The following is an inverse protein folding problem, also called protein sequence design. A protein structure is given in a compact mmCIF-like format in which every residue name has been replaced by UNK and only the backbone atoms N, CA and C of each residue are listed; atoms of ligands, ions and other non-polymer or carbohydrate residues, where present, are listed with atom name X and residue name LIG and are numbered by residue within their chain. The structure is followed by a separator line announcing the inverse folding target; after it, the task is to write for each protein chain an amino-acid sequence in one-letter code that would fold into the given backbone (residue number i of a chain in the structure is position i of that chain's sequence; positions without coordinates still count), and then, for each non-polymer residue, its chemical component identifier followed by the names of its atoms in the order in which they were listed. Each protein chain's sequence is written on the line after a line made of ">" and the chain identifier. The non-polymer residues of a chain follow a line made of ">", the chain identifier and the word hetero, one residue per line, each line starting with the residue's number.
data_IF_587025427254
#
_entry.id   IF_587025427254
#
_cell.length_a   1.000
_cell.length_b   1.000
_cell.length_c   1.000
_cell.angle_alpha   90.00
_cell.angle_beta   90.00
_cell.angle_gamma   90.00
#
_symmetry.space_group_name_H-M   'P 1'
#
loop_
_entity.id
_entity.type
_entity.pdbx_description
1 polymer ?
#
# COMPACT_ATOMS: atom_id res chain seq x y z
N UNK A 1 -27.27 -41.64 -35.38
CA UNK A 1 -26.13 -42.04 -34.49
C UNK A 1 -25.13 -40.41 -34.58
N UNK A 2 -25.06 -39.59 -35.65
CA UNK A 2 -23.58 -38.30 -36.24
C UNK A 2 -23.97 -37.66 -35.13
N UNK A 3 -25.42 -37.23 -34.28
CA UNK A 3 -25.20 -36.04 -33.08
C UNK A 3 -24.72 -35.59 -31.92
N UNK A 4 -24.77 -37.35 -31.37
CA UNK A 4 -23.95 -37.31 -30.07
C UNK A 4 -22.11 -36.64 -30.16
N UNK A 5 -21.64 -36.95 -31.54
CA UNK A 5 -20.25 -36.72 -31.45
C UNK A 5 -20.02 -35.51 -31.91
N UNK A 6 -20.65 -34.46 -32.62
CA UNK A 6 -20.87 -33.03 -32.80
C UNK A 6 -20.88 -32.12 -31.68
N UNK A 7 -21.63 -32.59 -30.36
CA UNK A 7 -22.07 -32.01 -29.23
C UNK A 7 -20.96 -32.47 -28.42
N UNK A 8 -20.18 -33.91 -28.41
CA UNK A 8 -19.35 -33.78 -27.09
C UNK A 8 -17.91 -32.64 -28.07
N UNK A 9 -17.68 -32.57 -29.62
CA UNK A 9 -16.50 -31.67 -29.91
C UNK A 9 -16.95 -30.46 -29.48
N UNK A 10 -18.48 -29.66 -29.55
CA UNK A 10 -18.30 -28.54 -29.56
C UNK A 10 -18.16 -28.22 -27.72
N UNK A 11 -18.91 -28.97 -26.85
CA UNK A 11 -18.11 -29.02 -25.27
C UNK A 11 -17.07 -28.90 -25.03
N UNK A 12 -15.59 -29.71 -25.34
CA UNK A 12 -14.47 -29.83 -25.52
C UNK A 12 -14.04 -28.36 -26.32
N UNK A 13 -14.68 -27.96 -27.38
CA UNK A 13 -14.18 -26.60 -28.03
C UNK A 13 -14.34 -25.68 -27.01
N UNK A 14 -15.21 -25.72 -26.30
CA UNK A 14 -16.00 -24.58 -25.56
C UNK A 14 -14.91 -24.60 -24.31
N UNK A 15 -14.35 -25.74 -23.76
CA UNK A 15 -13.72 -25.94 -22.01
C UNK A 15 -12.33 -25.72 -22.89
N UNK A 16 -11.39 -25.95 -23.87
CA UNK A 16 -10.10 -25.46 -23.98
C UNK A 16 -10.23 -23.93 -24.09
N UNK A 17 -11.70 -23.45 -25.48
CA UNK A 17 -11.55 -21.84 -25.55
C UNK A 17 -11.43 -21.31 -24.21
N UNK A 18 -12.80 -21.88 -23.01
CA UNK A 18 -12.74 -21.05 -21.54
C UNK A 18 -11.33 -21.44 -20.94
N UNK A 19 -10.35 -22.43 -21.48
CA UNK A 19 -9.50 -22.71 -20.38
C UNK A 19 -8.16 -21.55 -21.43
N UNK A 20 -7.84 -21.53 -22.42
CA UNK A 20 -7.33 -20.04 -23.09
C UNK A 20 -7.36 -19.02 -22.54
N UNK A 21 -8.55 -18.81 -22.77
CA UNK A 21 -9.19 -17.40 -22.02
C UNK A 21 -8.84 -17.56 -21.12
N UNK A 22 -9.08 -18.11 -20.25
CA UNK A 22 -8.60 -17.91 -18.59
C UNK A 22 -6.78 -17.87 -18.48
N UNK A 23 -6.17 -18.58 -19.17
CA UNK A 23 -4.75 -18.46 -19.25
C UNK A 23 -3.97 -17.16 -19.74
N UNK A 24 -4.74 -16.27 -20.72
CA UNK A 24 -4.54 -15.31 -21.56
C UNK A 24 -5.03 -14.28 -20.20
N UNK A 25 -5.62 -14.21 -19.61
CA UNK A 25 -6.33 -13.76 -18.28
C UNK A 25 -5.55 -13.41 -16.98
N UNK A 26 -4.91 -14.47 -17.01
CA UNK A 26 -4.29 -15.04 -15.80
C UNK A 26 -2.62 -14.07 -16.29
N UNK A 27 -2.71 -14.57 -17.49
CA UNK A 27 -1.14 -13.31 -17.83
C UNK A 27 -1.42 -12.23 -18.33
N UNK A 28 -1.47 -11.62 -17.16
CA UNK A 28 -1.60 -10.01 -16.58
C UNK A 28 -0.32 -9.57 -17.14
N UNK A 29 -0.75 -8.72 -18.28
CA UNK A 29 0.71 -8.27 -18.91
C UNK A 29 1.11 -7.93 -17.85
N UNK A 30 2.28 -8.45 -18.58
CA UNK A 30 4.21 -8.11 -17.80
C UNK A 30 3.91 -6.39 -18.80
N UNK A 31 3.57 -5.79 -18.64
CA UNK A 31 3.83 -4.38 -18.33
C UNK A 31 5.20 -3.67 -17.93
N UNK A 32 6.08 -4.04 -18.59
CA UNK A 32 7.60 -3.61 -18.04
C UNK A 32 7.72 -2.00 -17.47
N UNK A 33 7.30 -2.11 -16.16
CA UNK A 33 7.73 -0.95 -15.96
C UNK A 33 8.90 -0.39 -15.58
N UNK A 34 9.95 0.47 -16.66
CA UNK A 34 10.87 0.54 -16.28
C UNK A 34 11.31 1.45 -15.51
N UNK A 35 10.51 2.09 -14.47
CA UNK A 35 11.04 2.98 -13.46
C UNK A 35 10.87 1.64 -11.98
N UNK A 36 10.37 0.35 -12.27
CA UNK A 36 10.64 -0.31 -11.44
C UNK A 36 12.09 -0.66 -10.85
N UNK A 37 12.27 -0.78 -9.63
CA UNK A 37 13.23 -1.44 -9.16
C UNK A 37 13.52 -2.75 -9.11
N UNK A 38 14.94 -2.55 -9.63
CA UNK A 38 15.72 -4.07 -9.74
C UNK A 38 15.46 -5.48 -9.97
N UNK A 39 15.47 -5.17 -8.47
CA UNK A 39 14.84 -6.46 -7.14
C UNK A 39 13.69 -7.40 -8.25
N UNK A 40 12.92 -5.89 -8.54
CA UNK A 40 11.12 -6.50 -8.92
C UNK A 40 11.82 -5.95 -10.15
N UNK A 41 11.71 -6.17 -11.28
CA UNK A 41 11.52 -5.52 -12.41
C UNK A 41 11.23 -7.29 -13.10
N UNK A 42 10.59 -7.22 -13.84
CA UNK A 42 9.84 -8.47 -14.66
C UNK A 42 9.25 -9.32 -13.70
N UNK A 43 8.88 -9.11 -12.26
CA UNK A 43 7.71 -9.21 -11.26
C UNK A 43 6.49 -9.32 -11.86
N UNK A 44 5.39 -10.07 -11.74
CA UNK A 44 3.87 -10.16 -12.07
C UNK A 44 3.26 -8.88 -11.25
N UNK A 45 2.68 -8.32 -11.84
CA UNK A 45 1.50 -7.12 -11.17
C UNK A 45 0.83 -8.23 -11.10
N UNK A 46 1.08 -8.96 -9.74
CA UNK A 46 -0.48 -9.68 -8.77
C UNK A 46 -1.45 -8.89 -8.73
N UNK A 47 -1.59 -7.52 -7.34
CA UNK A 47 -2.87 -6.47 -7.20
C UNK A 47 -2.39 -5.39 -7.51
N UNK A 48 -3.41 -4.65 -8.24
CA UNK A 48 -3.13 -3.17 -7.89
C UNK A 48 -4.70 -3.12 -7.76
N UNK A 49 -4.98 -1.36 -7.37
CA UNK A 49 -5.90 -0.95 -6.86
C UNK A 49 -7.14 -1.74 -5.90
N UNK A 50 -6.42 -2.37 -5.24
CA UNK A 50 -7.31 -3.58 -3.89
C UNK A 50 -7.47 -3.29 -2.58
N UNK A 51 -8.62 -3.64 -2.01
CA UNK A 51 -9.00 -3.90 -1.03
C UNK A 51 -8.57 -4.84 -0.05
N UNK A 52 -7.70 -4.59 1.01
CA UNK A 52 -7.73 -5.97 1.90
C UNK A 52 -8.10 -5.56 3.03
N UNK A 53 -8.49 -6.61 3.99
CA UNK A 53 -8.87 -6.31 5.48
C UNK A 53 -8.36 -7.71 5.90
N UNK A 54 -7.87 -7.29 7.23
CA UNK A 54 -7.45 -8.13 8.61
C UNK A 54 -8.47 -7.86 9.34
N UNK A 55 -9.40 -9.30 9.90
CA UNK A 55 -10.35 -8.80 10.84
C UNK A 55 -9.65 -9.40 12.39
N UNK A 56 -8.68 -9.91 12.10
CA UNK A 56 -7.83 -10.22 13.34
C UNK A 56 -7.09 -9.02 14.25
N UNK A 57 -6.71 -8.49 13.16
CA UNK A 57 -6.37 -7.08 13.88
C UNK A 57 -7.40 -5.58 13.39
N UNK A 58 -8.02 -5.56 12.88
CA UNK A 58 -8.98 -4.54 12.34
C UNK A 58 -8.58 -3.83 11.95
N UNK A 59 -7.79 -4.38 10.88
CA UNK A 59 -7.32 -3.50 9.68
C UNK A 59 -7.92 -3.48 8.18
N UNK A 60 -8.07 -2.44 7.64
CA UNK A 60 -8.14 -2.30 6.31
C UNK A 60 -7.33 -1.56 5.69
N UNK A 61 -6.83 -2.05 4.36
CA UNK A 61 -5.91 -1.04 3.94
C UNK A 61 -6.54 -1.52 2.08
N UNK A 62 -5.78 -0.46 1.45
CA UNK A 62 -6.04 -0.29 0.14
C UNK A 62 -4.73 -0.55 -0.84
N UNK A 63 -4.35 -1.32 -1.37
CA UNK A 63 -2.91 -1.17 -2.18
C UNK A 63 -2.63 -0.41 -3.44
N UNK A 64 -2.02 0.17 -3.39
CA UNK A 64 -1.72 0.62 -4.91
C UNK A 64 -1.17 -0.30 -6.16
N UNK A 65 -0.29 -1.00 -5.85
CA UNK A 65 0.01 -2.30 -6.57
C UNK A 65 1.26 -3.02 -5.57
N UNK A 66 0.65 -4.40 -6.04
CA UNK A 66 2.18 -5.32 -5.22
C UNK A 66 2.02 -6.36 -6.83
N UNK A 67 3.58 -6.74 -7.06
CA UNK A 67 4.48 -7.61 -7.63
C UNK A 67 4.87 -8.82 -7.35
N UNK A 68 4.37 -9.91 -7.80
CA UNK A 68 4.92 -11.15 -7.34
C UNK A 68 5.97 -11.89 -7.85
N UNK A 69 7.19 -11.84 -7.09
CA UNK A 69 8.81 -12.07 -8.12
C UNK A 69 9.21 -12.83 -6.87
N UNK A 70 10.11 -14.14 -7.08
CA UNK A 70 10.83 -14.75 -6.09
C UNK A 70 9.93 -16.05 -5.55
N UNK A 71 8.61 -15.61 -5.09
CA UNK A 71 7.44 -16.25 -4.76
C UNK A 71 7.13 -15.39 -3.44
N UNK A 72 7.37 -14.03 -3.73
CA UNK A 72 7.02 -13.00 -2.86
C UNK A 72 6.43 -11.93 -3.35
N UNK A 73 5.66 -11.90 -2.63
CA UNK A 73 4.76 -10.09 -2.83
C UNK A 73 5.55 -8.72 -2.39
N UNK A 74 5.77 -8.06 -2.93
CA UNK A 74 6.14 -6.25 -2.65
C UNK A 74 5.66 -5.62 -3.44
N UNK A 75 5.15 -4.47 -2.28
CA UNK A 75 4.44 -3.32 -2.13
C UNK A 75 5.00 -2.41 -2.96
N UNK A 76 4.13 -1.56 -3.78
CA UNK A 76 5.03 -0.46 -4.42
C UNK A 76 3.69 0.58 -4.00
N UNK A 77 4.21 1.50 -3.54
CA UNK A 77 2.82 2.65 -3.83
C UNK A 77 2.89 4.06 -4.19
N UNK A 78 2.34 4.95 -4.51
CA UNK A 78 2.57 5.83 -5.57
C UNK A 78 2.25 7.20 -5.17
N UNK A 79 3.12 8.08 -5.34
CA UNK A 79 2.98 9.34 -4.72
C UNK A 79 3.32 10.50 -5.94
N UNK A 80 2.52 11.45 -5.69
CA UNK A 80 2.93 12.58 -6.57
C UNK A 80 3.37 13.53 -5.30
N UNK A 81 4.42 14.15 -5.68
CA UNK A 81 5.23 15.26 -4.55
C UNK A 81 5.67 16.29 -5.27
N UNK A 82 6.44 17.48 -4.76
CA UNK A 82 7.41 18.27 -5.25
C UNK A 82 8.62 17.61 -4.94
N UNK A 83 9.02 16.79 -4.34
CA UNK A 83 10.32 16.56 -4.19
C UNK A 83 10.23 15.05 -3.86
N UNK A 84 11.51 14.22 -4.55
CA UNK A 84 11.30 13.11 -4.43
C UNK A 84 12.68 12.45 -2.75
N UNK A 85 10.80 12.05 -2.03
CA UNK A 85 11.05 11.54 -0.59
C UNK A 85 10.12 10.73 -0.02
N UNK A 86 10.82 9.82 0.49
CA UNK A 86 9.73 9.02 1.45
C UNK A 86 9.55 9.44 2.71
N UNK A 87 8.53 9.03 3.56
CA UNK A 87 8.06 10.09 5.19
C UNK A 87 7.63 8.76 5.47
N UNK A 88 7.79 8.53 7.12
CA UNK A 88 7.43 7.75 8.12
C UNK A 88 6.25 7.38 7.65
N UNK A 89 5.19 8.44 7.58
CA UNK A 89 3.82 7.82 7.17
C UNK A 89 3.46 6.55 5.91
N UNK A 90 4.43 6.79 4.85
CA UNK A 90 4.19 6.09 3.85
C UNK A 90 4.98 4.61 4.23
N UNK A 91 5.68 4.59 5.11
CA UNK A 91 6.49 2.91 5.65
C UNK A 91 5.67 2.66 6.88
N UNK A 92 4.31 3.48 7.57
CA UNK A 92 3.13 2.65 8.28
C UNK A 92 2.03 2.43 7.30
N UNK A 93 1.93 3.36 6.54
CA UNK A 93 0.97 2.70 5.34
C UNK A 93 1.30 1.20 4.57
N UNK A 94 2.17 1.08 3.81
CA UNK A 94 3.20 -0.11 3.59
C UNK A 94 3.03 -0.85 4.53
N UNK A 95 3.32 -0.77 5.69
CA UNK A 95 3.52 -1.70 6.76
C UNK A 95 1.99 -2.31 7.10
N UNK A 96 1.03 -1.31 7.12
CA UNK A 96 -0.65 -1.88 6.89
C UNK A 96 -1.16 -2.53 6.21
N UNK A 97 -0.11 -1.94 4.69
CA UNK A 97 -1.04 -3.13 3.56
C UNK A 97 -0.35 -4.73 3.82
N UNK A 98 1.01 -4.33 4.20
CA UNK A 98 1.86 -5.64 4.29
C UNK A 98 1.06 -6.75 4.98
N UNK A 99 0.52 -6.16 6.51
CA UNK A 99 0.00 -7.11 7.08
C UNK A 99 -1.52 -8.15 6.68
N UNK A 100 -2.25 -6.70 6.60
CA UNK A 100 -3.85 -7.44 5.63
C UNK A 100 -3.61 -8.16 4.36
N UNK A 101 -2.40 -7.75 3.51
CA UNK A 101 -1.94 -8.50 2.46
C UNK A 101 -1.77 -10.09 2.79
N UNK A 102 -0.62 -10.02 3.66
CA UNK A 102 -0.32 -11.23 4.14
C UNK A 102 -1.27 -12.35 4.48
N UNK A 103 -1.98 -11.45 5.52
CA UNK A 103 -3.39 -12.33 6.10
C UNK A 103 -4.48 -12.72 5.52
N UNK A 104 -4.81 -12.16 4.38
CA UNK A 104 -6.33 -12.49 3.20
C UNK A 104 -5.40 -13.49 2.63
N UNK A 105 -3.99 -13.34 2.19
CA UNK A 105 -3.57 -14.42 1.14
C UNK A 105 -3.00 -15.45 1.01
N UNK A 106 -2.65 -15.32 2.55
CA UNK A 106 -1.42 -15.90 2.92
C UNK A 106 -0.26 -16.24 2.47
N UNK A 107 -0.08 -15.35 1.59
CA UNK A 107 1.54 -15.90 0.83
C UNK A 107 2.02 -14.07 1.47
N UNK A 108 3.99 -14.43 1.57
CA UNK A 108 4.95 -13.97 1.89
C UNK A 108 4.64 -12.40 1.46
N UNK A 109 5.13 -11.32 2.05
CA UNK A 109 4.79 -9.95 1.64
C UNK A 109 6.70 -10.07 1.93
N UNK A 110 6.90 -8.87 1.29
CA UNK A 110 8.50 -8.41 1.61
C UNK A 110 8.44 -7.54 2.98
N UNK A 111 9.49 -7.65 3.81
CA UNK A 111 9.76 -6.51 5.02
C UNK A 111 9.86 -5.51 4.36
N UNK A 112 10.43 -5.09 3.01
CA UNK A 112 11.22 -4.22 2.32
C UNK A 112 9.85 -3.29 1.21
N UNK A 113 9.55 -2.60 1.14
CA UNK A 113 8.40 -1.75 -0.33
C UNK A 113 9.24 -0.73 -1.05
N UNK A 114 8.51 -0.36 -1.85
CA UNK A 114 8.68 0.92 -2.72
C UNK A 114 7.74 1.86 -2.64
N UNK A 115 8.17 3.22 -2.10
CA UNK A 115 7.65 4.47 -2.72
C UNK A 115 7.62 5.07 -4.10
N UNK A 116 7.24 5.09 -5.06
CA UNK A 116 7.52 5.56 -6.45
C UNK A 116 7.10 6.80 -6.81
N UNK A 117 7.92 7.69 -6.46
CA UNK A 117 7.79 9.14 -5.94
C UNK A 117 8.06 9.68 -7.42
N UNK A 118 6.23 10.13 -8.42
CA UNK A 118 6.57 11.05 -9.24
C UNK A 118 6.42 12.64 -9.13
N UNK A 119 7.50 13.44 -9.48
CA UNK A 119 7.29 14.86 -9.27
C UNK A 119 5.93 15.57 -10.41
N UNK A 120 5.75 16.42 -10.33
CA UNK A 120 4.44 17.00 -10.96
C UNK A 120 5.33 17.97 -12.38
N UNK A 121 4.82 17.09 -13.12
CA UNK A 121 5.01 17.53 -14.62
C UNK A 121 6.72 17.13 -15.05
N UNK A 122 6.81 15.82 -14.50
CA UNK A 122 8.21 15.34 -14.59
C UNK A 122 7.74 13.87 -15.09
N UNK A 123 8.47 13.43 -16.06
CA UNK A 123 8.81 11.91 -16.31
C UNK A 123 8.33 10.16 -15.29
N UNK A 124 9.05 9.67 -16.07
CA UNK A 124 8.17 8.42 -14.85
C UNK A 124 8.76 8.38 -13.18
N UNK A 125 7.85 7.84 -12.14
CA UNK A 125 8.39 7.80 -11.05
C UNK A 125 9.50 7.31 -10.77
N UNK A 126 10.30 7.72 -9.63
CA UNK A 126 11.42 7.02 -9.11
C UNK A 126 10.98 6.44 -7.71
N UNK A 127 11.57 5.33 -7.75
CA UNK A 127 11.12 4.13 -6.37
C UNK A 127 12.07 4.48 -5.72
N UNK A 128 11.68 4.75 -4.12
CA UNK A 128 12.53 4.94 -3.05
C UNK A 128 12.07 3.54 -2.16
N UNK A 129 13.02 2.48 -1.99
CA UNK A 129 13.23 1.72 -0.75
C UNK A 129 12.75 2.40 0.31
N UNK A 130 11.92 1.66 1.67
CA UNK A 130 11.38 1.57 2.77
C UNK A 130 11.25 0.33 3.20
N UNK A 131 12.13 0.30 4.07
CA UNK A 131 11.82 -0.64 5.33
C UNK A 131 10.66 -0.85 6.34
N UNK A 132 9.96 -1.77 6.48
CA UNK A 132 8.44 -2.07 6.93
C UNK A 132 8.57 -2.11 8.43
N UNK A 133 7.80 -1.63 8.89
CA UNK A 133 7.38 -1.58 10.31
C UNK A 133 6.91 -3.18 10.96
N UNK A 134 7.31 -3.68 11.92
CA UNK A 134 6.94 -5.01 11.95
C UNK A 134 5.58 -5.30 12.50
N UNK A 135 4.62 -6.38 12.70
CA UNK A 135 3.73 -6.27 13.32
C UNK A 135 3.18 -5.83 14.53
N UNK A 136 3.94 -6.28 15.52
CA UNK A 136 3.94 -5.93 17.17
C UNK A 136 4.00 -3.91 16.86
N UNK A 137 4.95 -3.65 16.16
CA UNK A 137 5.06 -1.92 15.95
C UNK A 137 3.85 -1.54 15.70
N UNK A 138 3.09 -1.83 14.06
CA UNK A 138 2.10 -1.24 13.96
C UNK A 138 0.78 -1.45 14.84
N UNK A 139 0.82 -2.17 15.47
CA UNK A 139 -0.12 -2.96 16.43
C UNK A 139 -0.17 -2.15 17.87
N UNK A 140 1.38 -1.74 18.19
CA UNK A 140 1.43 -0.54 19.23
C UNK A 140 0.68 0.80 19.00
N UNK A 141 0.94 1.39 17.52
CA UNK A 141 0.99 2.32 17.20
C UNK A 141 -0.75 2.63 16.91
N UNK A 142 -1.29 1.69 16.82
CA UNK A 142 -3.03 1.35 16.90
C UNK A 142 -2.97 1.34 17.98
N UNK A 143 -3.48 0.73 19.00
CA UNK A 143 -3.37 0.95 20.69
C UNK A 143 -3.26 2.28 21.25
N UNK A 144 -2.16 2.84 20.96
CA UNK A 144 -2.01 4.11 21.18
C UNK A 144 -2.81 5.35 20.76
N UNK A 145 -3.27 4.60 19.01
CA UNK A 145 -4.17 5.90 18.71
C UNK A 145 -5.86 5.44 19.18
N UNK A 146 -6.18 3.95 19.71
CA UNK A 146 -7.40 4.14 20.58
C UNK A 146 -7.17 4.71 21.57
N UNK A 147 -6.05 4.97 22.68
CA UNK A 147 -6.19 5.51 23.80
C UNK A 147 -6.35 6.70 23.94
N UNK A 148 -5.60 7.29 22.96
CA UNK A 148 -6.01 8.88 22.53
C UNK A 148 -7.16 8.80 22.17
N UNK A 149 -7.75 8.13 21.44
CA UNK A 149 -9.07 8.83 20.72
C UNK A 149 -10.26 8.39 21.83
N UNK A 150 -9.88 8.10 22.92
CA UNK A 150 -10.96 7.19 24.03
C UNK A 150 -10.46 8.25 25.22
N UNK A 151 -9.77 9.12 25.49
CA UNK A 151 -9.13 9.63 26.45
C UNK A 151 -8.59 9.02 27.29
N UNK A 152 -8.09 7.83 27.22
CA UNK A 152 -7.14 7.29 27.91
C UNK A 152 -5.44 7.58 27.98
N UNK A 153 -5.21 7.73 26.76
CA UNK A 153 -3.66 8.21 26.34
C UNK A 153 -3.44 9.52 26.40
N UNK A 154 -2.51 9.82 26.19
CA UNK A 154 -1.55 11.56 25.95
C UNK A 154 -2.14 12.04 24.75
N UNK A 155 -2.35 13.15 24.28
CA UNK A 155 -2.09 13.05 22.75
C UNK A 155 -0.62 13.28 22.64
N UNK A 156 -0.88 13.42 21.21
CA UNK A 156 0.61 13.24 21.32
C UNK A 156 0.92 15.17 20.85
N UNK A 157 2.60 15.57 21.00
CA UNK A 157 2.82 17.37 21.21
C UNK A 157 2.04 17.46 19.71
N UNK A 158 2.00 18.60 19.96
CA UNK A 158 2.04 19.57 18.44
C UNK A 158 2.81 19.19 17.20
N UNK A 159 2.86 19.41 16.10
CA UNK A 159 3.77 18.72 14.69
C UNK A 159 4.93 19.71 15.48
N UNK A 160 6.45 19.58 15.42
CA UNK A 160 7.52 20.86 15.23
C UNK A 160 7.73 21.29 14.20
N UNK A 161 6.80 21.16 13.12
CA UNK A 161 6.90 21.69 11.64
C UNK A 161 5.52 22.98 11.50
N UNK A 162 5.92 24.24 11.35
CA UNK A 162 5.20 25.59 11.73
C UNK A 162 4.27 25.99 10.53
N UNK A 163 4.42 25.30 9.04
CA UNK A 163 3.77 25.09 7.73
C UNK A 163 2.65 23.89 8.05
N UNK A 164 3.02 22.72 8.84
CA UNK A 164 1.92 21.49 8.88
C UNK A 164 1.24 22.19 9.69
N UNK A 165 1.10 23.33 10.83
CA UNK A 165 0.16 24.10 12.11
C UNK A 165 -0.72 24.89 10.70
N UNK A 166 -0.25 25.92 10.09
CA UNK A 166 -1.29 26.14 9.55
C UNK A 166 -2.09 25.81 8.90
N UNK A 167 -2.21 24.70 7.96
CA UNK A 167 -2.81 24.21 7.46
C UNK A 167 -3.69 23.34 8.08
N UNK A 168 -3.20 22.64 9.17
CA UNK A 168 -4.21 22.20 10.11
C UNK A 168 -5.27 22.26 10.45
N UNK A 169 -6.66 21.17 10.20
CA UNK A 169 -8.05 21.67 10.55
C UNK A 169 -7.83 21.41 11.86
N UNK A 170 -7.12 20.99 12.99
CA UNK A 170 -7.13 21.00 14.99
C UNK A 170 -6.71 22.02 15.58
N UNK A 171 -6.27 22.68 14.24
CA UNK A 171 -4.90 24.35 14.62
C UNK A 171 -5.72 24.83 16.20
N UNK A 172 -6.73 25.02 16.22
CA UNK A 172 -7.70 25.71 17.15
C UNK A 172 -7.67 25.04 18.41
N UNK A 173 -7.87 23.48 17.88
CA UNK A 173 -8.21 22.82 19.46
C UNK A 173 -6.38 22.26 19.98
N UNK A 174 -5.64 22.40 18.68
CA UNK A 174 -4.40 21.90 19.66
C UNK A 174 -3.96 23.92 19.98
N UNK A 175 -3.88 24.57 19.66
CA UNK A 175 -3.75 25.79 20.23
C UNK A 175 -4.45 25.81 21.78
N UNK A 176 -5.39 25.68 21.75
CA UNK A 176 -5.81 25.58 23.45
C UNK A 176 -5.69 24.53 24.23
N UNK A 177 -5.01 23.47 23.84
CA UNK A 177 -4.67 22.33 24.54
C UNK A 177 -2.79 22.68 24.89
N UNK A 178 -2.52 22.81 24.27
CA UNK A 178 -0.88 22.84 24.07
C UNK A 178 0.02 24.61 24.07
N UNK A 179 -0.43 25.99 23.84
CA UNK A 179 -0.55 26.63 23.67
C UNK A 179 0.23 26.93 21.74
N UNK A 180 0.29 28.13 21.22
CA UNK A 180 0.83 28.30 20.41
C UNK A 180 2.68 27.66 20.48
N UNK A 181 3.12 26.83 19.52
CA UNK A 181 4.11 26.47 19.30
C UNK A 181 5.15 27.28 18.86
N UNK A 182 4.63 28.22 18.21
CA UNK A 182 5.87 29.23 17.70
C UNK A 182 6.24 30.36 18.89
N UNK A 183 5.40 30.11 19.92
CA UNK A 183 5.56 31.43 20.58
C UNK A 183 6.93 31.00 21.64
N UNK A 184 7.53 30.06 21.66
CA UNK A 184 8.98 29.91 22.42
C UNK A 184 9.96 29.85 21.44
N UNK A 185 9.97 30.48 20.55
CA UNK A 185 11.13 30.62 19.13
C UNK A 185 11.21 32.06 19.02
N UNK A 186 10.62 32.84 19.69
CA UNK A 186 10.98 34.57 19.94
C UNK A 186 11.96 34.75 20.95
N UNK A 187 12.62 34.34 21.72
CA UNK A 187 12.96 34.34 22.89
C UNK A 187 14.47 34.03 22.89
#
# INVERSE_FOLDING_TARGET
>A
MSDSATGVALVLALIVFAALYLQIKSRGSSYEEPWLPREIRGAELAFSEKRFESRRHGLVARLDRAYRGGGVLHLVELKTREYYAAHASDAIELSVQRIVLQEETGELVSPVAYVAVQKVGQGAPRPIRVDLFEEDEIMAMRERMFDVRSGRGRAPSPAARPKACEKCGQRSTCLRTFGDPQAGRLS
#
